data_IF_249333543420
#
_entry.id   IF_249333543420
#
_cell.length_a   1.000
_cell.length_b   1.000
_cell.length_c   1.000
_cell.angle_alpha   90.00
_cell.angle_beta   90.00
_cell.angle_gamma   90.00
#
_symmetry.space_group_name_H-M   'P 1'
#
loop_
_entity.id
_entity.type
_entity.pdbx_description
1 polymer ?
#
# COMPACT_ATOMS: atom_id res chain seq x y z
N UNK A 1 80.46 -10.36 99.28
CA UNK A 1 79.30 -10.97 98.08
C UNK A 1 78.00 -11.84 99.84
N UNK A 2 77.31 -10.87 98.95
CA UNK A 2 75.85 -11.60 99.47
C UNK A 2 74.91 -11.24 98.05
N UNK A 3 74.38 -12.15 97.39
CA UNK A 3 73.75 -12.32 96.37
C UNK A 3 72.16 -11.99 96.69
N UNK A 4 71.82 -10.84 96.42
CA UNK A 4 70.19 -10.79 96.41
C UNK A 4 69.33 -10.92 95.03
N UNK A 5 68.92 -12.24 94.28
CA UNK A 5 67.86 -12.14 93.32
C UNK A 5 66.40 -12.39 94.47
N UNK A 6 65.63 -11.35 93.61
CA UNK A 6 64.33 -11.52 94.64
C UNK A 6 63.19 -10.06 94.54
N UNK A 7 62.75 -10.37 92.97
CA UNK A 7 61.54 -9.94 93.11
C UNK A 7 61.58 -8.28 92.55
N UNK A 8 61.99 -7.70 91.49
CA UNK A 8 61.87 -5.90 91.04
C UNK A 8 60.59 -6.47 90.33
N UNK A 9 58.88 -6.48 91.37
CA UNK A 9 58.24 -6.12 90.66
C UNK A 9 57.65 -4.52 91.12
N UNK A 10 58.67 -3.91 90.07
CA UNK A 10 58.21 -2.27 89.84
C UNK A 10 57.13 -2.64 88.64
N UNK A 11 55.78 -2.52 89.05
CA UNK A 11 54.98 -2.13 87.72
C UNK A 11 55.29 -1.06 87.17
N UNK A 12 55.69 -1.60 85.44
CA UNK A 12 55.56 -0.25 84.77
C UNK A 12 54.39 0.22 84.50
N UNK A 13 54.23 1.35 85.61
CA UNK A 13 53.20 2.60 85.08
C UNK A 13 52.24 2.37 83.50
N UNK A 14 51.72 1.23 83.88
CA UNK A 14 50.37 0.96 82.17
C UNK A 14 50.42 2.20 81.47
N UNK A 15 50.90 2.41 80.87
CA UNK A 15 51.08 3.14 79.39
C UNK A 15 49.34 3.42 79.18
N UNK A 16 48.73 4.69 79.85
CA UNK A 16 47.33 4.57 79.85
C UNK A 16 47.07 4.45 77.68
N UNK A 17 46.33 3.82 77.57
CA UNK A 17 45.99 3.77 76.52
C UNK A 17 45.42 4.66 76.14
N UNK A 18 46.09 5.62 75.11
CA UNK A 18 45.63 6.63 74.61
C UNK A 18 44.66 6.27 73.45
N UNK A 19 43.67 6.50 73.98
CA UNK A 19 42.73 6.01 73.02
C UNK A 19 42.72 6.09 71.65
N UNK A 20 42.97 5.53 70.70
CA UNK A 20 43.88 6.20 69.45
C UNK A 20 41.79 6.16 68.82
N UNK A 21 41.47 7.48 68.77
CA UNK A 21 40.12 8.06 68.25
C UNK A 21 40.34 7.61 66.24
N UNK A 22 40.01 5.99 66.13
CA UNK A 22 39.62 5.70 64.85
C UNK A 22 38.43 6.62 64.56
N UNK A 23 39.25 7.57 63.41
CA UNK A 23 38.16 8.04 62.53
C UNK A 23 38.11 6.87 61.61
N UNK A 24 36.39 6.79 61.65
CA UNK A 24 35.71 5.83 60.70
C UNK A 24 35.61 6.82 59.53
N UNK A 25 36.54 6.17 58.47
CA UNK A 25 36.74 6.34 57.22
C UNK A 25 35.64 5.84 56.49
N UNK A 26 34.33 6.32 57.12
CA UNK A 26 33.47 5.84 55.60
C UNK A 26 33.45 5.36 54.25
N UNK A 27 33.68 4.34 54.24
CA UNK A 27 34.13 3.84 53.32
C UNK A 27 32.85 3.90 52.46
N UNK A 28 32.90 4.53 51.52
CA UNK A 28 31.95 5.17 50.59
C UNK A 28 31.85 3.97 49.62
N UNK A 29 30.96 3.10 50.00
CA UNK A 29 30.64 1.98 48.71
C UNK A 29 29.75 2.69 47.54
N UNK A 30 30.63 2.57 46.52
CA UNK A 30 30.12 3.11 45.22
C UNK A 30 29.44 1.92 44.44
N UNK A 31 28.20 2.04 44.95
CA UNK A 31 27.08 1.45 43.87
C UNK A 31 27.74 1.65 42.54
N UNK A 32 27.67 0.15 42.01
CA UNK A 32 27.96 0.20 40.79
C UNK A 32 26.44 1.33 39.73
N UNK A 33 27.28 2.31 39.56
CA UNK A 33 25.87 3.32 38.74
C UNK A 33 25.68 2.28 37.45
N UNK A 34 24.15 2.13 37.36
CA UNK A 34 23.41 1.34 36.68
C UNK A 34 23.13 2.01 35.70
N UNK A 35 23.75 1.66 34.50
CA UNK A 35 23.68 1.67 33.15
C UNK A 35 22.30 3.27 32.68
N UNK A 36 22.37 4.30 32.43
CA UNK A 36 21.15 4.81 31.90
C UNK A 36 20.23 4.34 31.46
N UNK A 37 19.12 4.51 31.94
CA UNK A 37 17.83 3.88 31.38
C UNK A 37 17.66 4.63 29.87
N UNK A 38 18.35 5.75 29.59
CA UNK A 38 18.18 6.66 28.63
C UNK A 38 19.00 5.78 27.23
N UNK A 39 20.09 5.23 27.37
CA UNK A 39 20.53 4.28 26.62
C UNK A 39 20.24 3.50 26.21
N UNK A 40 19.68 2.34 27.51
CA UNK A 40 19.09 1.45 27.07
C UNK A 40 17.31 1.23 26.08
N UNK A 41 16.85 2.45 26.48
CA UNK A 41 15.76 3.11 25.57
C UNK A 41 15.73 3.16 24.26
N UNK A 42 17.26 4.31 23.89
CA UNK A 42 17.53 4.77 22.19
C UNK A 42 17.71 3.67 21.84
N UNK A 43 18.92 2.32 22.52
CA UNK A 43 18.90 1.13 21.55
C UNK A 43 17.43 0.29 20.97
N UNK A 44 16.86 0.17 22.13
CA UNK A 44 15.29 -0.11 21.41
C UNK A 44 14.34 0.35 20.56
N UNK A 45 14.58 1.54 20.89
CA UNK A 45 13.98 2.85 19.75
C UNK A 45 14.35 2.29 18.79
N UNK A 46 16.26 2.16 17.81
CA UNK A 46 16.78 2.06 17.15
C UNK A 46 16.27 0.97 16.58
N UNK A 47 15.99 -0.38 17.25
CA UNK A 47 15.72 -1.65 17.00
C UNK A 47 14.17 -1.53 16.30
N UNK A 48 13.20 -0.83 17.29
CA UNK A 48 11.53 -0.75 16.84
C UNK A 48 11.71 0.77 15.11
N UNK A 49 12.54 1.39 15.30
CA UNK A 49 12.11 1.47 13.92
C UNK A 49 12.87 1.18 13.21
N UNK A 50 14.13 0.20 12.97
CA UNK A 50 14.09 -0.60 12.11
C UNK A 50 13.40 -1.67 11.58
N UNK A 51 13.02 -2.16 12.15
CA UNK A 51 11.25 -3.17 12.35
C UNK A 51 10.52 -2.39 11.51
N UNK A 52 10.16 -0.82 11.81
CA UNK A 52 8.78 -0.24 11.36
C UNK A 52 9.28 0.10 9.84
N UNK A 53 10.18 0.08 9.60
CA UNK A 53 11.19 0.66 8.11
C UNK A 53 10.88 -0.67 7.26
N UNK A 54 11.28 -1.69 8.04
CA UNK A 54 10.86 -2.99 6.91
C UNK A 54 9.56 -3.50 6.88
N UNK A 55 8.75 -3.28 7.90
CA UNK A 55 7.32 -3.59 7.62
C UNK A 55 6.73 -2.52 6.85
N UNK A 56 7.06 -1.59 6.42
CA UNK A 56 6.68 -0.21 5.34
C UNK A 56 7.06 -0.66 3.93
N UNK A 57 8.21 -1.68 4.12
CA UNK A 57 8.72 -1.65 2.63
C UNK A 57 7.72 -2.72 2.11
N UNK A 58 7.58 -4.16 3.46
CA UNK A 58 7.08 -5.40 3.10
C UNK A 58 5.31 -5.31 2.55
N UNK A 59 4.63 -3.87 3.41
CA UNK A 59 3.86 -3.49 3.17
C UNK A 59 3.61 -2.67 1.95
N UNK A 60 4.53 -2.10 1.06
CA UNK A 60 4.46 -1.40 -0.24
C UNK A 60 4.85 -2.19 -1.43
N UNK A 61 5.45 -3.33 -1.22
CA UNK A 61 5.46 -4.21 -2.31
C UNK A 61 4.38 -5.13 -2.50
N UNK A 62 3.30 -5.41 -1.11
CA UNK A 62 2.46 -6.13 -1.26
C UNK A 62 1.09 -5.29 -1.93
N UNK A 63 1.47 -3.83 -2.09
CA UNK A 63 0.42 -2.82 -2.99
C UNK A 63 0.48 -2.95 -3.74
N UNK A 64 1.97 -2.84 -4.31
CA UNK A 64 2.29 -2.96 -5.38
C UNK A 64 1.91 -3.86 -6.34
N UNK A 65 1.94 -5.28 -5.67
CA UNK A 65 1.54 -6.51 -6.14
C UNK A 65 0.13 -6.68 -6.27
N UNK A 66 -1.03 -6.33 -5.59
CA UNK A 66 -2.36 -5.96 -5.85
C UNK A 66 -2.85 -4.92 -6.75
N UNK A 67 -2.11 -3.82 -7.07
CA UNK A 67 -2.31 -2.73 -8.26
C UNK A 67 -1.65 -3.18 -9.68
N UNK A 68 -0.60 -4.45 -9.56
CA UNK A 68 0.02 -4.85 -11.19
C UNK A 68 -1.28 -6.13 -11.20
N UNK A 69 -2.08 -6.67 -10.40
CA UNK A 69 -2.99 -7.36 -10.40
C UNK A 69 -4.21 -6.67 -11.15
N UNK A 70 -4.70 -5.91 -10.20
CA UNK A 70 -6.18 -5.19 -10.99
C UNK A 70 -5.47 -4.65 -12.28
N UNK A 71 -3.93 -3.98 -12.82
CA UNK A 71 -4.17 -3.42 -13.71
C UNK A 71 -4.27 -4.26 -14.45
N UNK A 72 -3.77 -5.64 -14.81
CA UNK A 72 -3.99 -6.89 -15.17
C UNK A 72 -5.53 -7.49 -15.55
N UNK A 73 -6.22 -7.10 -14.81
CA UNK A 73 -8.12 -7.45 -15.22
C UNK A 73 -8.30 -6.43 -15.58
N UNK A 74 -8.16 -5.18 -15.48
CA UNK A 74 -8.96 -3.56 -16.06
C UNK A 74 -8.48 -3.79 -17.81
N UNK A 75 -6.87 -4.68 -17.87
CA UNK A 75 -6.59 -5.08 -19.14
C UNK A 75 -7.24 -5.71 -19.90
N UNK A 76 -7.93 -6.46 -18.88
CA UNK A 76 -8.41 -7.75 -19.94
C UNK A 76 -9.72 -7.58 -19.78
N UNK A 77 -10.41 -6.63 -18.93
CA UNK A 77 -12.02 -6.21 -19.13
C UNK A 77 -12.07 -4.91 -20.25
N UNK A 78 -11.31 -4.37 -20.60
CA UNK A 78 -11.34 -3.36 -21.21
C UNK A 78 -11.01 -4.09 -22.97
N UNK A 79 -10.18 -4.85 -22.84
CA UNK A 79 -9.69 -5.85 -24.62
C UNK A 79 -11.70 -6.34 -24.41
N UNK A 80 -11.82 -6.94 -24.04
CA UNK A 80 -13.33 -7.83 -23.82
C UNK A 80 -14.28 -6.43 -24.34
N UNK A 81 -14.42 -5.25 -23.91
CA UNK A 81 -15.50 -4.49 -24.20
C UNK A 81 -14.93 -3.72 -25.35
N UNK A 82 -13.75 -4.17 -25.67
CA UNK A 82 -13.29 -3.22 -26.86
C UNK A 82 -13.37 -4.02 -28.31
N UNK A 83 -13.59 -5.55 -27.89
CA UNK A 83 -13.93 -6.60 -29.17
C UNK A 83 -15.40 -6.41 -29.15
N UNK A 84 -16.19 -6.30 -27.67
CA UNK A 84 -17.77 -6.11 -27.91
C UNK A 84 -18.31 -4.71 -28.77
N UNK A 85 -17.56 -3.60 -28.40
CA UNK A 85 -17.83 -2.51 -29.44
C UNK A 85 -17.10 -2.41 -30.81
N UNK A 86 -16.20 -3.03 -31.33
CA UNK A 86 -16.40 -3.51 -32.41
C UNK A 86 -17.39 -4.24 -33.33
N UNK A 87 -17.56 -5.43 -32.41
CA UNK A 87 -19.03 -6.68 -33.28
C UNK A 87 -20.01 -5.39 -33.37
N UNK A 88 -20.70 -4.30 -32.27
CA UNK A 88 -21.66 -3.98 -32.17
C UNK A 88 -21.79 -3.16 -33.84
N UNK A 89 -19.90 -2.41 -33.71
CA UNK A 89 -20.21 -1.29 -34.80
C UNK A 89 -20.54 -1.82 -36.32
N UNK A 90 -19.45 -3.21 -36.13
CA UNK A 90 -19.68 -4.05 -37.25
C UNK A 90 -21.30 -4.59 -37.75
N UNK A 91 -22.09 -4.91 -36.63
CA UNK A 91 -23.52 -5.05 -36.55
C UNK A 91 -23.65 -3.82 -37.16
N UNK A 92 -24.07 -2.33 -36.84
CA UNK A 92 -24.16 -1.45 -37.17
C UNK A 92 -24.33 -0.74 -38.39
N UNK A 93 -22.87 -1.77 -38.67
CA UNK A 93 -22.49 -1.02 -40.49
C UNK A 93 -23.18 -2.01 -41.05
N UNK A 94 -23.52 -3.21 -41.14
CA UNK A 94 -24.09 -4.46 -41.56
C UNK A 94 -25.50 -3.95 -41.96
N UNK A 95 -26.03 -3.69 -40.88
CA UNK A 95 -27.54 -3.17 -40.86
C UNK A 95 -27.46 -1.70 -41.05
N UNK A 96 -26.76 -0.77 -41.40
CA UNK A 96 -26.49 0.55 -42.33
C UNK A 96 -26.52 0.66 -43.72
N UNK A 97 -25.82 -0.47 -44.40
CA UNK A 97 -26.07 -0.98 -45.42
C UNK A 97 -26.72 -0.23 -46.30
N UNK A 98 -27.23 0.18 -47.46
CA UNK A 98 -27.66 1.08 -47.90
C UNK A 98 -28.18 0.23 -48.63
N UNK A 99 -27.74 -1.11 -49.25
CA UNK A 99 -28.20 -2.16 -50.27
C UNK A 99 -28.99 -2.88 -49.32
N UNK A 100 -28.74 -3.26 -48.23
CA UNK A 100 -29.73 -4.09 -47.59
C UNK A 100 -30.94 -3.10 -47.04
N UNK A 101 -30.66 -2.13 -46.86
CA UNK A 101 -32.28 -1.20 -46.75
C UNK A 101 -33.12 -1.34 -47.62
N UNK A 102 -32.33 -1.17 -48.80
CA UNK A 102 -33.19 -0.96 -50.29
C UNK A 102 -33.63 -2.40 -50.04
N UNK A 103 -33.19 -3.66 -50.42
CA UNK A 103 -33.80 -4.84 -49.95
C UNK A 103 -34.65 -5.10 -49.03
N UNK A 104 -34.78 -4.86 -48.19
CA UNK A 104 -35.96 -4.83 -46.78
C UNK A 104 -36.96 -3.88 -47.12
N UNK A 105 -36.76 -2.63 -47.58
CA UNK A 105 -38.09 -1.56 -48.57
C UNK A 105 -38.66 -2.03 -49.22
N UNK A 106 -37.92 -3.02 -50.27
CA UNK A 106 -38.08 -3.50 -51.39
C UNK A 106 -39.53 -4.61 -51.41
N UNK A 107 -39.15 -5.46 -49.94
CA UNK A 107 -39.68 -6.68 -49.51
C UNK A 107 -40.97 -5.94 -48.81
N UNK A 108 -41.05 -4.93 -48.10
CA UNK A 108 -42.27 -4.50 -47.65
C UNK A 108 -42.77 -3.75 -48.54
N UNK A 109 -42.78 -3.43 -50.17
CA UNK A 109 -43.25 -3.01 -50.69
C UNK A 109 -43.20 -1.32 -50.57
N UNK A 110 -42.03 -1.02 -50.31
CA UNK A 110 -42.01 0.44 -50.69
C UNK A 110 -40.80 0.46 -51.70
N UNK A 111 -40.98 1.65 -53.12
CA UNK A 111 -40.70 1.90 -53.94
C UNK A 111 -39.69 2.98 -54.06
N UNK A 112 -38.35 2.93 -54.77
CA UNK A 112 -37.27 3.56 -54.43
C UNK A 112 -37.17 5.15 -55.27
N UNK A 113 -38.09 6.10 -54.88
CA UNK A 113 -38.38 7.50 -55.82
C UNK A 113 -37.01 7.99 -56.55
N UNK A 114 -35.77 7.53 -56.51
CA UNK A 114 -34.51 7.97 -56.80
C UNK A 114 -34.89 8.15 -58.04
N UNK A 115 -35.48 7.67 -58.89
CA UNK A 115 -35.48 7.34 -60.33
C UNK A 115 -36.83 7.17 -60.45
N UNK A 116 -37.83 8.66 -60.94
CA UNK A 116 -38.70 8.64 -61.70
C UNK A 116 -40.36 9.21 -60.76
N UNK A 117 -40.12 10.45 -60.64
CA UNK A 117 -41.37 10.73 -59.78
C UNK A 117 -42.80 9.95 -59.23
N UNK A 118 -43.30 10.36 -58.18
CA UNK A 118 -44.17 9.42 -57.57
C UNK A 118 -45.55 9.22 -59.33
N UNK A 119 -45.86 7.69 -59.45
CA UNK A 119 -46.45 7.01 -60.54
C UNK A 119 -47.59 6.98 -59.50
N UNK A 120 -48.79 7.34 -59.23
CA UNK A 120 -49.70 6.61 -58.58
C UNK A 120 -50.35 5.54 -59.24
N UNK A 121 -50.39 4.25 -59.37
CA UNK A 121 -51.43 3.23 -60.29
C UNK A 121 -53.00 3.81 -59.37
N UNK A 122 -53.67 4.78 -60.10
CA UNK A 122 -55.26 4.59 -59.87
C UNK A 122 -55.74 3.56 -61.05
N UNK A 123 -56.72 2.74 -60.74
CA UNK A 123 -56.58 1.10 -61.55
C UNK A 123 -57.47 1.84 -62.69
N UNK A 124 -56.90 1.89 -64.01
CA UNK A 124 -57.31 1.30 -65.07
C UNK A 124 -56.48 1.99 -66.74
N UNK A 125 -55.88 0.77 -66.48
CA UNK A 125 -54.85 0.72 -67.62
C UNK A 125 -53.96 2.54 -68.44
N UNK A 126 -53.89 3.28 -67.79
CA UNK A 126 -52.65 4.75 -68.16
C UNK A 126 -52.06 5.09 -66.93
N UNK A 127 -50.81 5.30 -66.95
CA UNK A 127 -49.80 5.77 -66.39
C UNK A 127 -49.79 7.49 -66.55
N UNK A 128 -50.32 8.38 -65.97
CA UNK A 128 -50.44 9.65 -66.10
C UNK A 128 -49.43 10.56 -64.73
N UNK A 129 -48.34 10.84 -64.81
CA UNK A 129 -47.50 11.64 -64.38
C UNK A 129 -48.70 12.67 -63.75
N UNK A 130 -48.69 12.98 -62.41
CA UNK A 130 -49.58 13.95 -61.70
C UNK A 130 -49.03 15.30 -61.06
N UNK A 131 -47.59 15.51 -61.17
CA UNK A 131 -47.17 16.62 -61.50
C UNK A 131 -45.25 16.84 -61.93
N UNK A 132 -45.79 18.26 -63.11
CA UNK A 132 -44.31 18.70 -63.66
C UNK A 132 -44.56 19.84 -63.65
N UNK A 133 -44.01 20.77 -62.62
CA UNK A 133 -43.47 22.02 -62.44
C UNK A 133 -42.45 21.77 -61.88
#
# INVERSE_FOLDING_TARGET
>A
MAYVNGNLALQPKRKQDRKTVVKETKRVVKTRRSIPVQEKLLYMFTVLVCVAVAGVIIFRYAQIYDMNLQIKKLTSDYQTMNVEMEDMKKQVEMLSDPERIRKLAESQGMVSMLEGGITVKTGDKETKTAMGE
#
